data_IF_342561125981
#
_entry.id   IF_342561125981
#
_cell.length_a   1.000
_cell.length_b   1.000
_cell.length_c   1.000
_cell.angle_alpha   90.00
_cell.angle_beta   90.00
_cell.angle_gamma   90.00
#
_symmetry.space_group_name_H-M   'P 1'
#
loop_
_entity.id
_entity.type
_entity.pdbx_description
1 polymer ?
#
# COMPACT_ATOMS: atom_id res chain seq x y z
N UNK A 1 13.77 10.02 -7.88
CA UNK A 1 14.92 9.96 -5.77
C UNK A 1 14.77 8.47 -6.01
N UNK A 2 15.86 7.69 -5.38
CA UNK A 2 15.98 6.62 -5.30
C UNK A 2 15.32 5.84 -4.51
N UNK A 3 14.44 4.91 -3.99
CA UNK A 3 14.01 4.38 -2.84
C UNK A 3 14.51 2.90 -2.63
N UNK A 4 15.45 3.49 -2.75
CA UNK A 4 16.76 1.53 -2.37
C UNK A 4 17.68 1.68 -0.55
N UNK A 5 17.60 2.56 -0.31
CA UNK A 5 18.20 3.09 0.88
C UNK A 5 17.68 2.52 2.13
N UNK A 6 16.41 2.58 2.39
CA UNK A 6 16.33 2.42 3.85
C UNK A 6 15.69 0.67 3.81
N UNK A 7 15.98 -0.34 4.49
CA UNK A 7 15.58 -1.49 4.43
C UNK A 7 14.33 -1.45 4.92
N UNK A 8 13.26 -2.22 3.89
CA UNK A 8 11.62 -2.01 4.39
C UNK A 8 10.92 -1.61 5.90
N UNK A 9 11.82 -2.49 6.53
CA UNK A 9 11.40 -1.85 8.48
C UNK A 9 11.72 -0.78 8.70
N UNK A 10 12.69 0.49 7.97
CA UNK A 10 13.29 1.91 8.62
C UNK A 10 12.29 2.92 7.72
N UNK A 11 11.37 2.01 6.84
CA UNK A 11 10.05 3.32 6.05
C UNK A 11 8.78 3.26 7.10
N UNK A 12 7.94 4.24 6.97
CA UNK A 12 7.28 4.57 7.90
C UNK A 12 6.21 4.15 7.54
N UNK A 13 5.17 3.12 7.89
CA UNK A 13 4.17 1.98 8.00
C UNK A 13 3.24 1.80 6.67
N UNK A 14 2.91 3.50 6.50
CA UNK A 14 1.76 4.03 5.06
C UNK A 14 2.84 3.84 4.13
N UNK A 15 4.27 3.87 3.78
CA UNK A 15 5.02 4.11 2.69
C UNK A 15 5.19 2.12 1.74
N UNK A 16 5.44 1.34 3.33
CA UNK A 16 5.29 0.17 3.30
C UNK A 16 3.91 -0.78 2.83
N UNK A 17 2.69 0.02 3.18
CA UNK A 17 0.96 -0.50 2.80
C UNK A 17 1.47 -0.39 1.28
N UNK A 18 1.84 1.00 0.99
CA UNK A 18 1.35 1.85 -0.22
C UNK A 18 2.24 1.08 -1.32
N UNK A 19 3.83 0.53 -1.30
CA UNK A 19 4.45 -0.34 -2.00
C UNK A 19 3.90 -1.70 -1.96
N UNK A 20 2.95 -2.29 -1.27
CA UNK A 20 2.66 -3.30 -1.11
C UNK A 20 1.43 -3.09 -1.60
N UNK A 21 0.78 -2.32 -1.30
CA UNK A 21 -0.62 -1.92 -2.36
C UNK A 21 -0.21 -1.86 -4.09
N UNK A 22 0.06 -1.05 -4.33
CA UNK A 22 0.80 -0.88 -5.97
C UNK A 22 1.54 -2.21 -6.64
N UNK A 23 2.26 -3.13 -5.45
CA UNK A 23 2.74 -4.64 -6.13
C UNK A 23 1.82 -5.50 -5.98
N UNK A 24 0.56 -5.43 -4.85
CA UNK A 24 -0.71 -5.81 -5.60
C UNK A 24 -1.84 -5.36 -6.85
N UNK A 25 -2.04 -4.26 -7.02
CA UNK A 25 -2.43 -3.92 -7.69
C UNK A 25 -1.82 -3.93 -9.56
N UNK A 26 -0.46 -3.98 -9.49
CA UNK A 26 -0.06 -4.97 -11.14
C UNK A 26 0.12 -6.06 -10.75
N UNK A 27 -0.17 -7.07 -9.69
CA UNK A 27 -0.24 -8.72 -9.51
C UNK A 27 -1.66 -8.44 -10.28
N UNK A 28 -2.67 -8.16 -9.67
CA UNK A 28 -3.90 -7.95 -9.88
C UNK A 28 -3.95 -7.69 -11.41
N UNK A 29 -3.52 -7.32 -12.34
CA UNK A 29 -3.14 -6.60 -13.83
C UNK A 29 -4.12 -5.14 -13.77
N UNK A 30 -4.51 -4.24 -12.39
CA UNK A 30 -5.22 -3.63 -12.54
C UNK A 30 -5.02 -2.48 -12.95
N UNK A 31 -6.10 -1.73 -13.78
CA UNK A 31 -6.07 -0.84 -14.60
C UNK A 31 -6.31 0.66 -14.13
N UNK A 32 -5.24 2.04 -15.03
CA UNK A 32 -5.70 2.86 -14.40
C UNK A 32 -7.06 3.14 -14.37
N UNK A 33 -8.03 3.76 -13.48
CA UNK A 33 -9.67 3.69 -13.35
C UNK A 33 -10.46 2.54 -12.86
N UNK A 34 -9.41 1.11 -12.70
CA UNK A 34 -10.51 0.55 -11.63
C UNK A 34 -10.55 0.76 -10.30
N UNK A 35 -11.59 1.04 -9.76
CA UNK A 35 -11.78 0.76 -8.18
C UNK A 35 -11.31 0.13 -7.38
N UNK A 36 -10.32 1.04 -6.88
CA UNK A 36 -9.49 0.48 -5.81
C UNK A 36 -10.10 -0.07 -4.31
N UNK A 37 -10.13 -1.10 -3.61
CA UNK A 37 -10.74 -2.22 -2.65
C UNK A 37 -10.83 -0.97 -1.76
N UNK A 38 -12.10 -0.87 -1.19
CA UNK A 38 -12.33 -0.35 0.17
C UNK A 38 -11.86 -0.33 1.31
N UNK A 39 -11.56 1.07 1.95
CA UNK A 39 -10.48 1.51 3.27
C UNK A 39 -10.36 0.00 4.11
N UNK A 40 -12.16 -0.01 4.30
CA UNK A 40 -12.65 -1.55 5.34
C UNK A 40 -11.67 -2.62 4.35
N UNK A 41 -11.77 -3.03 3.19
CA UNK A 41 -10.47 -4.55 3.19
C UNK A 41 -9.22 -4.38 2.98
N UNK A 42 -8.88 -3.07 2.69
CA UNK A 42 -7.28 -2.77 2.96
C UNK A 42 -6.91 -2.68 4.55
N UNK A 43 -7.53 -2.75 5.22
CA UNK A 43 -7.55 -2.47 6.87
C UNK A 43 -7.26 -3.61 7.22
N UNK A 44 -8.35 -4.78 6.38
CA UNK A 44 -8.20 -6.15 7.40
C UNK A 44 -6.97 -6.72 6.03
N UNK A 45 -6.67 -6.50 4.66
CA UNK A 45 -5.79 -7.63 3.92
C UNK A 45 -4.62 -7.37 4.01
N UNK A 46 -3.94 -5.73 5.01
CA UNK A 46 -2.64 -4.98 5.22
C UNK A 46 -2.32 -4.83 6.99
N UNK A 47 -3.47 -5.28 7.66
CA UNK A 47 -3.58 -5.66 9.37
C UNK A 47 -2.90 -4.12 9.71
N UNK A 48 -3.37 -2.90 9.08
CA UNK A 48 -3.20 -1.20 9.04
C UNK A 48 -4.71 -0.67 9.53
N UNK A 49 -3.77 0.52 10.65
CA UNK A 49 -4.90 1.25 10.71
C UNK A 49 -5.83 2.25 9.96
N UNK A 50 -6.31 2.58 9.88
CA UNK A 50 -7.10 3.70 8.64
C UNK A 50 -6.82 4.87 8.42
N UNK A 51 -5.81 5.26 9.97
CA UNK A 51 -4.93 6.34 10.08
C UNK A 51 -3.67 6.21 9.21
N UNK A 52 -2.97 5.19 8.86
CA UNK A 52 -2.19 4.34 8.24
C UNK A 52 -2.49 4.55 7.03
N UNK A 53 -3.54 4.48 5.85
CA UNK A 53 -4.25 4.32 4.95
C UNK A 53 -4.37 6.34 4.29
N UNK A 54 -4.51 6.87 4.96
CA UNK A 54 -4.84 8.24 4.73
C UNK A 54 -3.88 9.24 4.82
N UNK A 55 -2.82 8.61 5.43
CA UNK A 55 -1.18 9.23 5.88
C UNK A 55 -0.63 9.46 4.42
#
# INVERSE_FOLDING_TARGET
>A
MPRGLFADDALPLYERTAARLLDDLRAAAARPGDRLPSERAMVARYAVSRVTLRA
#
